data_IF_378776603346
#
_entry.id   IF_378776603346
#
_cell.length_a   1.000
_cell.length_b   1.000
_cell.length_c   1.000
_cell.angle_alpha   90.00
_cell.angle_beta   90.00
_cell.angle_gamma   90.00
#
_symmetry.space_group_name_H-M   'P 1'
#
loop_
_entity.id
_entity.type
_entity.pdbx_description
1 polymer ?
#
# COMPACT_ATOMS: atom_id res chain seq x y z
N UNK A 1 41.17 -4.84 13.55
CA UNK A 1 40.48 -5.95 14.25
C UNK A 1 39.79 -6.64 13.54
N UNK A 2 39.52 -7.78 13.66
CA UNK A 2 38.86 -9.11 13.18
C UNK A 2 37.46 -8.86 14.25
N UNK A 3 35.99 -8.47 13.63
CA UNK A 3 34.97 -8.34 14.72
C UNK A 3 34.46 -10.15 14.39
N UNK A 4 34.14 -10.19 15.85
CA UNK A 4 33.58 -11.84 16.27
C UNK A 4 32.56 -11.87 16.00
N UNK A 5 31.73 -12.60 14.87
CA UNK A 5 30.83 -12.63 14.38
C UNK A 5 30.03 -14.01 14.75
N UNK A 6 30.65 -14.59 16.51
CA UNK A 6 29.67 -15.20 17.30
C UNK A 6 29.03 -14.77 18.34
N UNK A 7 29.08 -13.44 18.54
CA UNK A 7 27.81 -12.56 19.08
C UNK A 7 27.39 -11.70 18.54
N UNK A 8 26.06 -11.12 19.27
CA UNK A 8 25.65 -10.03 18.14
C UNK A 8 26.51 -9.29 18.22
N UNK A 9 26.71 -8.16 16.91
CA UNK A 9 27.44 -6.93 16.74
C UNK A 9 27.00 -6.04 17.63
N UNK A 10 27.87 -5.22 17.98
CA UNK A 10 27.99 -3.94 18.95
C UNK A 10 27.99 -2.68 18.61
N UNK A 11 26.66 -2.25 18.35
CA UNK A 11 26.04 -1.01 17.38
C UNK A 11 26.32 0.47 18.89
N UNK A 12 26.80 1.36 18.09
CA UNK A 12 26.13 2.90 19.17
C UNK A 12 25.31 3.34 17.82
N UNK A 13 24.80 4.50 17.76
CA UNK A 13 24.02 5.04 17.27
C UNK A 13 23.96 6.81 18.03
N UNK A 14 24.77 7.34 16.83
CA UNK A 14 24.47 9.01 16.94
C UNK A 14 23.47 9.82 16.24
N UNK A 15 22.60 10.58 17.15
CA UNK A 15 21.68 11.35 16.38
C UNK A 15 21.20 12.55 17.10
N UNK A 16 20.70 13.66 16.69
CA UNK A 16 20.80 14.76 16.85
C UNK A 16 19.07 15.46 16.73
N UNK A 17 18.14 14.07 16.19
CA UNK A 17 16.70 14.87 16.11
C UNK A 17 15.51 13.39 16.40
N UNK A 18 15.04 13.56 15.31
CA UNK A 18 13.23 12.58 15.47
C UNK A 18 14.24 11.32 16.47
N UNK A 19 15.06 10.70 15.70
CA UNK A 19 15.45 9.21 15.72
C UNK A 19 14.32 8.33 14.97
N UNK A 20 13.52 8.73 13.59
CA UNK A 20 12.90 7.29 12.75
C UNK A 20 13.91 6.26 12.31
N UNK A 21 14.82 6.58 11.83
CA UNK A 21 16.07 5.36 11.61
C UNK A 21 16.21 4.98 12.96
N UNK A 22 16.63 5.14 13.81
CA UNK A 22 17.28 4.89 15.20
C UNK A 22 16.33 4.00 15.26
N UNK A 23 14.60 3.92 15.49
CA UNK A 23 13.92 3.02 15.73
C UNK A 23 13.53 1.93 14.64
N UNK A 24 13.88 2.11 12.97
CA UNK A 24 13.77 1.07 11.81
C UNK A 24 14.88 -0.04 12.63
N UNK A 25 16.37 0.69 12.92
CA UNK A 25 17.30 -0.61 13.00
C UNK A 25 16.93 -0.95 14.63
N UNK A 26 16.34 -0.50 15.75
CA UNK A 26 15.89 -1.18 16.77
C UNK A 26 14.68 -2.13 16.72
N UNK A 27 13.55 -1.70 16.05
CA UNK A 27 12.59 -2.94 15.42
C UNK A 27 13.23 -4.14 14.41
N UNK A 28 14.38 -3.76 13.77
CA UNK A 28 14.81 -4.96 12.96
C UNK A 28 15.79 -5.81 13.63
N UNK A 29 16.51 -4.98 14.57
CA UNK A 29 17.03 -5.95 16.08
C UNK A 29 16.04 -6.75 16.41
N UNK A 30 14.86 -6.49 16.81
CA UNK A 30 14.19 -6.98 17.85
C UNK A 30 12.73 -8.23 17.04
N UNK A 31 12.86 -8.13 16.00
CA UNK A 31 12.33 -8.97 14.99
C UNK A 31 13.31 -9.88 14.74
N UNK A 32 14.75 -9.71 14.98
CA UNK A 32 16.02 -11.25 14.94
C UNK A 32 16.05 -10.93 13.19
N UNK A 33 15.86 -10.07 12.79
CA UNK A 33 16.77 -10.12 11.08
C UNK A 33 17.82 -9.35 11.36
N UNK A 34 17.86 -8.33 12.39
CA UNK A 34 19.75 -7.96 12.41
C UNK A 34 20.44 -8.66 13.68
N UNK A 35 21.38 -9.29 13.88
CA UNK A 35 21.65 -10.22 14.67
C UNK A 35 23.24 -8.65 15.26
N UNK A 36 22.62 -8.04 15.65
CA UNK A 36 23.41 -6.76 16.29
C UNK A 36 22.58 -6.67 18.22
N UNK A 37 23.10 -5.26 18.32
CA UNK A 37 22.78 -5.32 19.63
C UNK A 37 23.32 -3.36 19.55
N UNK A 38 22.24 -2.65 20.14
CA UNK A 38 22.82 -1.03 19.94
C UNK A 38 23.16 -1.34 21.48
N UNK A 39 24.27 -1.16 21.98
CA UNK A 39 24.85 -0.79 23.12
C UNK A 39 24.64 0.32 23.60
N UNK A 40 24.37 1.58 23.32
CA UNK A 40 24.28 3.31 23.21
C UNK A 40 23.78 4.18 21.96
N UNK A 41 22.76 5.03 22.63
CA UNK A 41 22.33 6.20 21.62
C UNK A 41 22.91 7.00 22.34
N UNK A 42 24.02 7.85 21.19
CA UNK A 42 24.54 8.99 22.04
C UNK A 42 23.90 10.20 20.79
N UNK A 43 23.44 11.34 21.63
CA UNK A 43 22.86 12.52 21.44
C UNK A 43 23.99 13.73 21.72
N UNK A 44 24.04 14.83 20.93
CA UNK A 44 24.64 16.11 20.88
C UNK A 44 23.93 17.12 21.38
N UNK A 45 22.09 16.81 21.56
CA UNK A 45 21.41 17.16 22.39
C UNK A 45 20.27 17.02 23.40
N UNK A 46 20.48 17.53 24.56
CA UNK A 46 19.60 16.45 25.62
C UNK A 46 18.23 16.02 25.38
N UNK A 47 17.51 17.21 24.39
CA UNK A 47 16.22 16.82 24.44
C UNK A 47 15.64 15.80 22.96
N UNK A 48 16.73 15.44 22.59
CA UNK A 48 16.35 14.81 21.36
C UNK A 48 15.69 12.99 21.34
N UNK A 49 14.40 13.38 20.64
CA UNK A 49 13.73 12.84 20.91
C UNK A 49 14.27 11.20 20.79
N UNK A 50 15.84 10.86 20.02
CA UNK A 50 16.20 9.78 19.87
C UNK A 50 16.52 9.23 21.53
N UNK A 51 16.60 9.85 22.19
CA UNK A 51 17.09 9.68 23.47
C UNK A 51 15.91 8.75 24.12
N UNK A 52 15.34 9.44 23.75
CA UNK A 52 13.57 9.18 24.39
C UNK A 52 13.41 7.58 23.88
N UNK A 53 13.46 7.27 22.58
CA UNK A 53 13.25 5.69 21.99
C UNK A 53 14.28 4.95 22.42
N UNK A 54 15.84 5.12 22.49
CA UNK A 54 16.58 4.85 23.26
C UNK A 54 16.01 4.05 24.95
N UNK A 55 15.57 5.03 25.55
CA UNK A 55 15.54 4.69 27.14
C UNK A 55 14.40 3.67 27.06
N UNK A 56 13.05 3.73 25.93
CA UNK A 56 11.48 3.23 26.08
C UNK A 56 12.20 0.96 25.51
N UNK A 57 13.29 1.65 25.30
CA UNK A 57 14.24 -0.51 24.35
C UNK A 57 14.81 -0.82 25.20
N UNK A 58 15.26 0.10 26.28
CA UNK A 58 16.53 -0.24 27.21
C UNK A 58 17.62 0.12 27.05
N UNK A 59 17.71 0.50 26.37
CA UNK A 59 19.17 0.72 25.68
C UNK A 59 19.69 2.25 26.16
N UNK A 60 20.75 2.08 26.26
CA UNK A 60 21.62 3.31 27.27
C UNK A 60 21.61 4.35 26.21
N UNK A 61 20.88 5.49 26.77
CA UNK A 61 20.86 7.20 26.12
C UNK A 61 22.12 7.86 26.91
N UNK A 62 22.64 8.70 26.15
CA UNK A 62 23.91 9.05 26.21
C UNK A 62 24.05 11.07 26.16
N UNK A 63 23.23 11.76 26.57
CA UNK A 63 23.62 13.06 26.12
C UNK A 63 25.41 13.35 26.08
N UNK A 64 26.03 14.02 25.64
CA UNK A 64 27.29 14.48 25.42
C UNK A 64 27.05 16.40 24.89
N UNK A 65 27.46 17.20 25.52
CA UNK A 65 27.12 18.24 25.13
C UNK A 65 28.46 18.88 24.68
N UNK A 66 28.02 19.67 23.44
CA UNK A 66 29.62 19.89 23.08
C UNK A 66 29.92 21.23 23.47
N UNK A 67 28.87 21.89 24.33
CA UNK A 67 28.90 23.63 24.74
C UNK A 67 30.72 23.49 25.17
N UNK A 68 31.14 23.12 26.02
CA UNK A 68 32.21 22.85 27.08
C UNK A 68 33.73 23.10 26.10
N UNK A 69 33.24 22.37 24.78
CA UNK A 69 34.03 22.80 23.50
C UNK A 69 34.61 23.66 22.92
N UNK A 70 33.11 24.70 22.88
CA UNK A 70 32.69 25.49 21.61
C UNK A 70 33.84 26.67 22.05
N UNK A 71 34.47 27.64 21.06
CA UNK A 71 35.16 28.58 21.42
C UNK A 71 36.68 28.30 21.12
N UNK A 72 36.96 27.03 21.04
CA UNK A 72 38.57 26.63 21.18
C UNK A 72 38.92 25.93 19.28
N UNK A 73 40.17 26.52 19.44
CA UNK A 73 40.88 26.15 18.26
C UNK A 73 40.36 24.88 17.50
N UNK A 74 40.87 23.63 18.80
CA UNK A 74 40.54 22.43 18.28
C UNK A 74 38.94 22.08 18.70
N UNK A 75 38.14 22.68 19.03
CA UNK A 75 36.82 22.54 19.59
C UNK A 75 36.35 21.31 18.89
N UNK A 76 36.34 20.92 18.08
CA UNK A 76 35.36 20.20 16.82
C UNK A 76 35.84 18.44 17.58
N UNK A 77 37.44 18.35 17.22
CA UNK A 77 38.17 17.37 17.63
C UNK A 77 38.38 17.17 18.95
N UNK A 78 38.20 18.29 20.02
CA UNK A 78 38.34 17.55 21.54
C UNK A 78 36.78 17.18 22.00
N UNK A 79 35.44 17.07 21.13
CA UNK A 79 34.55 17.00 21.43
C UNK A 79 34.10 15.22 20.63
N UNK A 80 35.05 14.92 19.47
CA UNK A 80 35.00 13.64 19.09
C UNK A 80 35.94 12.94 19.53
N UNK A 81 37.16 13.55 20.53
CA UNK A 81 37.54 12.48 21.11
C UNK A 81 37.59 11.89 22.68
N UNK A 82 36.21 12.70 22.83
CA UNK A 82 35.08 12.51 23.79
C UNK A 82 34.34 11.67 23.57
N UNK A 83 33.91 11.31 22.28
CA UNK A 83 33.10 10.68 21.84
C UNK A 83 33.59 9.26 21.45
N UNK A 84 34.96 9.51 20.98
CA UNK A 84 35.91 8.55 20.71
C UNK A 84 36.04 7.68 21.91
N UNK A 85 36.16 8.04 23.45
CA UNK A 85 36.38 7.51 24.54
C UNK A 85 34.98 6.65 24.91
N UNK A 86 33.65 7.20 25.04
CA UNK A 86 32.65 7.01 25.20
C UNK A 86 32.76 5.39 24.36
N UNK A 87 32.65 5.24 23.01
CA UNK A 87 32.77 4.51 21.87
C UNK A 87 33.40 2.99 22.28
N UNK A 88 34.49 3.40 22.95
CA UNK A 88 35.46 2.64 23.08
C UNK A 88 35.67 1.75 24.53
N UNK A 89 34.95 2.94 25.82
CA UNK A 89 34.82 2.00 26.75
C UNK A 89 33.54 1.32 26.51
N UNK A 90 32.35 1.71 25.76
CA UNK A 90 31.20 0.75 25.08
C UNK A 90 31.95 -0.86 24.33
N UNK A 91 33.10 -0.50 23.96
CA UNK A 91 33.02 -1.90 23.17
C UNK A 91 32.41 -1.81 21.98
N UNK A 92 32.35 -0.62 21.16
CA UNK A 92 31.61 -0.49 20.10
C UNK A 92 32.03 -0.82 18.47
N UNK A 93 32.02 -1.70 17.90
CA UNK A 93 32.14 -1.87 16.47
C UNK A 93 31.48 -1.69 15.35
N UNK A 94 30.59 -1.04 15.26
CA UNK A 94 30.04 -0.03 14.68
C UNK A 94 29.35 1.04 15.19
N UNK A 95 29.51 1.90 14.28
CA UNK A 95 28.51 3.13 14.32
C UNK A 95 28.21 3.54 13.85
N UNK A 96 26.61 4.13 13.95
CA UNK A 96 25.77 4.31 13.01
C UNK A 96 25.11 5.53 12.85
N UNK A 97 25.20 6.68 11.72
CA UNK A 97 24.79 8.10 11.79
C UNK A 97 23.06 8.37 11.64
N UNK A 98 22.27 8.55 12.75
CA UNK A 98 20.91 8.22 12.30
C UNK A 98 20.41 9.85 12.69
N UNK A 99 20.48 10.59 11.54
CA UNK A 99 20.73 12.28 11.24
C UNK A 99 21.44 12.91 12.41
N UNK A 100 22.38 12.68 12.68
CA UNK A 100 23.12 13.56 13.28
C UNK A 100 24.05 14.34 12.40
N UNK A 101 23.80 15.89 12.96
CA UNK A 101 24.11 16.77 12.37
C UNK A 101 25.04 17.72 12.45
N UNK A 102 26.22 16.49 13.45
CA UNK A 102 27.71 17.18 13.21
C UNK A 102 28.43 16.61 12.36
N UNK A 103 29.55 17.64 11.46
CA UNK A 103 30.68 16.63 10.55
C UNK A 103 31.59 16.30 11.71
N UNK A 104 31.65 14.97 11.77
CA UNK A 104 32.60 14.55 12.10
C UNK A 104 33.70 14.55 11.80
N UNK A 105 35.03 14.71 12.82
CA UNK A 105 36.19 14.87 12.07
C UNK A 105 37.30 13.63 11.89
N UNK A 106 38.15 13.75 11.81
CA UNK A 106 39.17 12.80 11.04
C UNK A 106 39.66 11.67 12.56
N UNK A 107 39.36 12.32 13.25
CA UNK A 107 39.39 11.37 14.77
C UNK A 107 38.63 9.87 15.25
N UNK A 108 37.23 10.77 14.46
CA UNK A 108 36.68 9.08 14.08
C UNK A 108 36.68 8.66 13.25
N UNK A 109 36.21 9.24 12.65
CA UNK A 109 36.93 8.76 10.53
C UNK A 109 37.62 7.58 10.68
N UNK A 110 39.42 8.17 11.56
CA UNK A 110 40.13 6.49 11.32
C UNK A 110 40.21 5.36 12.14
N UNK A 111 39.21 5.93 13.70
CA UNK A 111 38.89 5.27 14.29
C UNK A 111 37.97 3.87 13.92
N UNK A 112 37.16 4.62 12.93
CA UNK A 112 36.49 4.19 12.67
C UNK A 112 35.76 3.79 11.08
N UNK A 113 36.99 3.51 10.82
CA UNK A 113 37.55 3.47 8.66
C UNK A 113 36.62 1.89 8.46
N UNK A 114 35.60 2.35 7.79
CA UNK A 114 34.66 1.27 7.42
C UNK A 114 34.10 0.71 8.22
N UNK A 115 33.18 1.05 9.72
CA UNK A 115 32.46 0.30 10.73
C UNK A 115 32.21 2.01 11.34
N UNK A 116 31.91 2.85 10.54
CA UNK A 116 30.78 4.36 10.87
C UNK A 116 29.99 4.17 9.53
N UNK A 117 28.67 3.86 9.58
CA UNK A 117 27.60 4.14 8.59
C UNK A 117 27.08 5.67 8.56
N UNK A 118 26.80 6.13 7.48
CA UNK A 118 25.47 7.05 7.74
C UNK A 118 24.52 6.87 6.24
N UNK A 119 22.83 7.29 6.74
CA UNK A 119 22.20 7.17 5.65
C UNK A 119 21.86 8.81 5.15
N UNK A 120 21.88 8.81 3.95
CA UNK A 120 21.64 10.23 3.51
C UNK A 120 20.69 10.30 2.42
N UNK A 121 19.51 11.78 2.56
CA UNK A 121 18.42 11.12 1.49
C UNK A 121 18.54 11.84 0.36
N UNK A 122 19.33 11.31 -0.48
CA UNK A 122 20.03 11.18 -1.87
C UNK A 122 20.19 10.29 -2.36
N UNK A 123 20.27 10.16 -3.36
CA UNK A 123 21.05 9.25 -4.72
C UNK A 123 22.48 9.89 -5.23
N UNK A 124 23.33 9.49 -3.86
CA UNK A 124 24.16 10.29 -4.27
C UNK A 124 24.95 9.73 -5.51
N UNK A 125 25.95 10.27 -5.80
CA UNK A 125 26.79 11.91 -5.76
C UNK A 125 25.71 12.80 -5.90
N UNK A 126 24.93 12.36 -6.12
CA UNK A 126 24.02 14.20 -6.53
C UNK A 126 23.44 14.24 -4.91
N UNK A 127 23.26 15.46 -5.17
CA UNK A 127 22.78 16.70 -4.12
C UNK A 127 23.52 15.69 -2.50
N UNK A 128 24.72 15.97 -1.87
CA UNK A 128 25.52 16.06 -0.66
C UNK A 128 24.94 17.21 0.16
N UNK A 129 24.74 17.45 1.24
CA UNK A 129 24.76 18.09 2.64
C UNK A 129 23.10 18.28 2.68
N UNK A 130 22.56 19.09 2.82
CA UNK A 130 21.44 19.56 3.56
C UNK A 130 20.11 19.67 2.13
N UNK A 131 19.22 19.78 2.66
CA UNK A 131 17.94 20.47 2.02
C UNK A 131 18.06 19.67 0.51
N UNK A 132 18.53 18.34 0.74
CA UNK A 132 18.22 17.50 -1.00
C UNK A 132 17.26 17.53 -1.85
N UNK A 133 15.92 17.49 -1.09
CA UNK A 133 14.86 17.24 -1.52
C UNK A 133 13.89 17.88 -1.39
N UNK A 134 14.00 19.24 -1.43
CA UNK A 134 13.93 20.92 -2.26
C UNK A 134 14.74 20.90 -3.30
N UNK A 135 16.22 20.70 -3.12
CA UNK A 135 17.04 20.71 -4.39
C UNK A 135 16.53 19.73 -5.45
N UNK A 136 16.02 19.01 -5.40
CA UNK A 136 15.81 17.97 -6.09
C UNK A 136 14.55 18.21 -7.13
N UNK A 137 13.59 18.90 -6.00
CA UNK A 137 12.18 19.41 -7.10
C UNK A 137 12.91 20.30 -7.35
N UNK A 138 13.70 21.61 -7.06
CA UNK A 138 14.01 22.75 -7.90
C UNK A 138 14.62 22.38 -9.06
N UNK A 139 15.19 21.20 -9.32
CA UNK A 139 16.22 21.00 -10.53
C UNK A 139 15.45 20.37 -11.30
N UNK A 140 14.24 20.29 -10.63
CA UNK A 140 13.47 19.17 -12.18
C UNK A 140 13.58 17.71 -12.04
N UNK A 141 14.23 17.04 -10.75
CA UNK A 141 14.42 15.75 -11.27
C UNK A 141 13.57 14.86 -11.61
N UNK A 142 13.04 13.78 -11.83
CA UNK A 142 12.13 13.04 -11.58
C UNK A 142 12.37 11.79 -10.81
N UNK A 143 13.54 11.39 -10.15
CA UNK A 143 13.80 10.57 -9.67
C UNK A 143 14.27 11.03 -8.27
N UNK A 144 14.36 10.58 -6.85
CA UNK A 144 15.20 11.01 -5.45
C UNK A 144 15.54 9.44 -5.06
N UNK A 145 16.08 9.61 -3.97
CA UNK A 145 15.73 8.56 -3.03
C UNK A 145 17.11 8.58 -1.51
N UNK A 146 17.48 7.90 -1.35
CA UNK A 146 18.26 7.98 -0.20
C UNK A 146 19.39 6.94 -0.14
N UNK A 147 20.83 7.19 0.19
CA UNK A 147 21.74 6.02 0.10
C UNK A 147 22.78 5.82 1.60
N UNK A 148 22.84 4.55 1.87
CA UNK A 148 23.45 4.34 2.72
C UNK A 148 25.30 4.49 2.63
N UNK A 149 25.82 4.26 2.96
CA UNK A 149 27.19 4.64 2.87
C UNK A 149 28.58 4.84 4.24
N UNK A 150 29.33 3.79 4.02
CA UNK A 150 30.78 4.34 4.99
C UNK A 150 31.02 6.01 5.28
N UNK A 151 31.63 6.19 6.20
CA UNK A 151 31.31 7.44 6.22
C UNK A 151 33.28 7.80 5.92
N UNK A 152 33.26 8.85 5.76
CA UNK A 152 34.98 9.10 4.81
C UNK A 152 34.89 10.52 5.36
N UNK A 153 36.31 11.39 5.31
CA UNK A 153 36.32 12.71 5.81
C UNK A 153 35.64 13.79 4.96
N UNK A 154 35.49 13.27 3.59
CA UNK A 154 34.45 14.12 2.75
C UNK A 154 32.84 14.25 3.22
N UNK A 155 32.13 15.18 2.99
CA UNK A 155 30.96 14.89 3.61
C UNK A 155 30.14 14.47 2.43
N UNK A 156 29.51 13.10 3.15
CA UNK A 156 28.47 11.91 2.21
C UNK A 156 29.30 11.66 1.12
N UNK A 157 30.51 11.20 0.89
CA UNK A 157 31.80 11.05 0.02
C UNK A 157 32.20 9.65 -0.04
N UNK A 158 31.78 8.91 0.93
CA UNK A 158 32.25 7.57 1.05
C UNK A 158 31.81 6.45 0.21
N UNK A 159 32.26 5.12 0.42
CA UNK A 159 31.74 4.16 -0.60
C UNK A 159 30.35 3.89 -0.17
N UNK A 160 29.73 3.87 -1.32
CA UNK A 160 28.06 3.43 -1.09
C UNK A 160 27.79 1.98 -0.89
N UNK A 161 27.38 1.75 0.13
CA UNK A 161 26.72 0.06 0.43
C UNK A 161 25.47 -0.14 -0.16
N UNK A 162 24.26 0.56 -0.25
CA UNK A 162 23.01 0.25 -0.68
C UNK A 162 22.50 1.81 -0.93
N UNK A 163 21.51 2.14 -2.46
CA UNK A 163 20.66 3.08 -2.51
C UNK A 163 19.33 2.12 -2.57
N UNK A 164 18.49 3.04 -2.47
CA UNK A 164 16.88 3.08 -2.71
C UNK A 164 16.67 4.47 -3.67
N UNK A 165 15.30 4.37 -4.50
CA UNK A 165 14.83 5.37 -5.03
C UNK A 165 13.40 5.39 -5.25
N UNK A 166 13.02 6.80 -5.60
CA UNK A 166 11.56 6.92 -5.44
C UNK A 166 11.53 8.33 -6.23
N UNK A 167 10.62 7.77 -7.07
CA UNK A 167 9.76 8.66 -8.24
C UNK A 167 9.32 10.17 -7.59
N UNK A 168 9.96 11.22 -7.97
CA UNK A 168 9.38 12.76 -7.71
C UNK A 168 7.90 13.13 -8.63
N UNK A 169 6.90 13.14 -8.11
CA UNK A 169 5.93 13.54 -8.44
C UNK A 169 5.37 15.15 -8.91
N UNK A 170 4.90 15.00 -9.78
CA UNK A 170 4.13 16.50 -10.79
C UNK A 170 4.17 17.42 -9.35
N UNK A 171 3.02 16.86 -8.21
CA UNK A 171 2.91 17.45 -7.37
C UNK A 171 3.46 17.61 -5.70
N UNK A 172 4.27 17.11 -5.84
CA UNK A 172 5.56 16.61 -4.74
C UNK A 172 5.67 18.23 -3.69
N UNK A 173 5.99 18.17 -2.54
CA UNK A 173 6.55 19.27 -1.76
C UNK A 173 7.73 18.42 -1.29
N UNK A 174 8.67 19.01 -0.79
CA UNK A 174 9.59 18.49 -0.31
C UNK A 174 9.59 17.40 0.56
N UNK A 175 8.04 17.98 1.68
CA UNK A 175 7.86 16.84 2.84
C UNK A 175 7.01 16.30 2.55
N UNK A 176 6.48 15.72 1.13
CA UNK A 176 6.10 14.41 0.63
C UNK A 176 7.04 13.89 0.09
N UNK A 177 7.85 14.03 -0.73
CA UNK A 177 8.72 13.71 -1.24
C UNK A 177 9.75 13.09 0.10
N UNK A 178 10.13 13.95 1.11
CA UNK A 178 10.74 13.18 2.48
C UNK A 178 10.44 11.98 2.91
N UNK A 179 8.95 12.02 3.16
CA UNK A 179 8.07 11.05 3.85
C UNK A 179 8.18 9.62 2.86
N UNK A 180 8.25 9.64 1.37
CA UNK A 180 8.26 8.77 0.90
C UNK A 180 10.11 7.86 0.56
N UNK A 181 11.35 8.89 0.86
CA UNK A 181 12.24 8.29 0.84
C UNK A 181 12.25 7.94 2.36
N UNK A 182 11.90 8.56 3.58
CA UNK A 182 11.76 8.08 4.79
C UNK A 182 11.37 6.37 4.84
N UNK A 183 10.44 6.12 4.19
CA UNK A 183 10.25 4.93 4.08
C UNK A 183 11.07 3.82 3.62
N UNK A 184 11.87 3.87 2.03
CA UNK A 184 12.99 3.49 1.72
C UNK A 184 14.33 3.46 2.98
N UNK A 185 14.51 4.53 3.55
CA UNK A 185 15.42 4.26 4.64
C UNK A 185 15.67 3.60 5.84
N UNK A 186 14.07 3.23 5.87
CA UNK A 186 13.70 2.38 7.36
C UNK A 186 14.04 0.68 6.74
N UNK A 187 14.28 0.71 5.30
CA UNK A 187 14.30 -0.62 5.20
C UNK A 187 15.72 -0.88 4.74
N UNK A 188 16.63 -0.20 3.82
CA UNK A 188 17.82 0.04 3.40
C UNK A 188 18.93 -0.01 4.31
N UNK A 189 18.68 1.26 5.85
CA UNK A 189 19.78 1.17 7.03
C UNK A 189 19.58 -0.57 7.71
N UNK A 190 18.75 -0.34 7.80
CA UNK A 190 18.86 -1.71 9.24
C UNK A 190 19.20 -3.19 8.11
N UNK A 191 18.75 -2.97 6.80
CA UNK A 191 19.54 -4.24 5.66
C UNK A 191 21.31 -3.86 5.56
N UNK A 192 21.90 -2.52 5.72
CA UNK A 192 23.28 -2.46 5.83
C UNK A 192 23.88 -2.99 6.53
N UNK A 193 23.19 -2.91 7.93
CA UNK A 193 23.65 -3.06 9.37
C UNK A 193 23.60 -4.79 9.06
N UNK A 194 22.83 -5.49 8.55
CA UNK A 194 22.73 -6.38 8.79
C UNK A 194 23.76 -7.16 8.17
N UNK A 195 24.42 -6.82 6.87
CA UNK A 195 25.29 -7.43 5.96
C UNK A 195 26.59 -6.83 6.20
N UNK A 196 26.87 -5.85 7.01
CA UNK A 196 28.03 -5.28 8.00
C UNK A 196 27.75 -6.50 9.07
N UNK A 197 26.87 -7.11 9.75
CA UNK A 197 26.96 -7.90 10.80
C UNK A 197 27.34 -9.67 10.58
N UNK A 198 26.43 -9.85 9.44
CA UNK A 198 27.23 -10.83 8.77
C UNK A 198 28.37 -11.05 8.17
N UNK A 199 29.06 -9.77 8.17
CA UNK A 199 30.77 -9.79 7.25
C UNK A 199 30.68 -9.93 6.28
N UNK A 200 29.47 -9.72 5.38
CA UNK A 200 28.91 -9.74 3.69
C UNK A 200 29.99 -8.64 3.20
N UNK A 201 30.66 -7.63 3.74
CA UNK A 201 31.12 -6.46 3.02
C UNK A 201 32.31 -6.39 2.92
N UNK A 202 32.58 -5.76 1.98
CA UNK A 202 33.93 -5.85 1.53
C UNK A 202 34.63 -4.87 0.49
N UNK A 203 35.64 -4.01 1.05
CA UNK A 203 35.58 -2.63 0.76
C UNK A 203 36.96 -2.15 -0.41
N UNK A 204 37.06 -1.97 -1.22
CA UNK A 204 37.99 -1.97 -2.90
C UNK A 204 38.15 -0.58 -3.07
N UNK A 205 38.62 0.51 -2.58
CA UNK A 205 38.41 1.93 -3.02
C UNK A 205 37.47 2.37 -2.56
N UNK A 206 36.76 2.43 -3.50
CA UNK A 206 35.32 3.63 -3.62
C UNK A 206 34.34 2.77 -3.19
N UNK A 207 34.15 1.45 -3.61
CA UNK A 207 33.33 0.42 -3.81
C UNK A 207 32.79 -0.33 -2.99
N UNK A 208 31.83 -1.22 -2.46
CA UNK A 208 31.38 -1.93 -1.60
C UNK A 208 30.79 -3.12 -2.95
N UNK A 209 31.81 -4.21 -2.08
CA UNK A 209 31.48 -5.42 -2.61
C UNK A 209 30.87 -6.21 -1.78
N UNK A 210 29.41 -6.74 -2.08
CA UNK A 210 28.27 -7.16 -1.12
C UNK A 210 28.95 -9.08 -1.52
N UNK A 211 29.37 -9.93 -0.38
CA UNK A 211 29.60 -11.42 -0.65
C UNK A 211 28.22 -12.36 -1.06
N UNK A 212 28.01 -12.93 -1.79
CA UNK A 212 27.16 -14.15 -2.17
C UNK A 212 25.58 -13.04 -2.80
N UNK A 213 26.43 -11.89 -3.22
CA UNK A 213 25.06 -10.84 -4.14
C UNK A 213 24.71 -11.28 -5.30
N UNK A 214 23.58 -12.21 -5.76
CA UNK A 214 23.31 -11.87 -6.54
C UNK A 214 22.58 -10.75 -7.60
N UNK A 215 23.38 -10.48 -9.21
CA UNK A 215 23.07 -9.20 -9.60
C UNK A 215 21.92 -8.38 -9.85
N UNK A 216 20.86 -9.30 -9.34
CA UNK A 216 19.98 -8.48 -9.21
C UNK A 216 18.34 -7.89 -8.15
N UNK A 217 19.26 -8.56 -6.82
CA UNK A 217 18.19 -9.02 -5.80
C UNK A 217 18.70 -7.68 -4.61
N UNK A 218 19.67 -7.16 -5.11
CA UNK A 218 20.69 -6.37 -3.69
C UNK A 218 20.99 -4.94 -4.19
N UNK A 219 20.51 -4.49 -5.06
CA UNK A 219 21.07 -3.31 -5.53
C UNK A 219 19.66 -3.06 -6.24
N UNK A 220 18.38 -2.61 -6.03
CA UNK A 220 17.41 -2.03 -6.20
C UNK A 220 16.45 -1.85 -5.30
N UNK A 221 16.01 -0.97 -4.62
CA UNK A 221 14.55 -0.59 -4.13
C UNK A 221 14.40 0.70 -4.36
N UNK A 222 14.08 0.86 -5.86
CA UNK A 222 12.83 1.27 -6.25
C UNK A 222 12.39 -0.02 -7.12
N UNK A 223 11.72 -0.68 -7.13
CA UNK A 223 10.97 -1.56 -8.05
C UNK A 223 9.39 -0.52 -7.61
N UNK A 224 9.82 0.86 -8.52
CA UNK A 224 9.45 2.36 -8.26
C UNK A 224 9.21 2.65 -9.39
N UNK A 225 9.03 2.07 -10.81
CA UNK A 225 8.77 2.79 -11.90
C UNK A 225 8.24 1.22 -11.99
N UNK A 226 6.19 1.81 -12.45
CA UNK A 226 5.11 1.36 -12.05
C UNK A 226 5.08 0.23 -10.87
N UNK A 227 4.69 0.74 -9.87
CA UNK A 227 3.40 0.11 -9.28
C UNK A 227 2.83 0.00 -10.63
N UNK A 228 2.72 -1.48 -11.52
CA UNK A 228 1.44 -1.98 -11.42
C UNK A 228 1.15 -1.93 -10.15
N UNK A 229 0.04 -1.40 -9.74
CA UNK A 229 -1.08 -1.84 -8.66
C UNK A 229 -0.80 -3.51 -9.59
N UNK A 230 -0.99 -4.17 -8.70
CA UNK A 230 -1.42 -5.70 -9.46
C UNK A 230 -3.01 -5.35 -9.52
N UNK A 231 -3.70 -5.73 -10.43
CA UNK A 231 -4.96 -5.45 -10.87
C UNK A 231 -5.62 -5.62 -9.40
N UNK A 232 -5.28 -6.24 -8.29
CA UNK A 232 -5.82 -6.67 -7.24
C UNK A 232 -5.19 -5.24 -5.98
N UNK A 233 -4.49 -4.35 -6.13
CA UNK A 233 -4.07 -3.79 -5.26
C UNK A 233 -4.70 -2.68 -6.10
N UNK A 234 -5.36 -1.86 -7.30
CA UNK A 234 -6.43 -0.97 -7.55
C UNK A 234 -7.10 -1.33 -7.00
N UNK A 235 -8.00 -2.85 -7.55
CA UNK A 235 -8.93 -3.57 -7.24
C UNK A 235 -9.38 -3.33 -5.86
N UNK A 236 -8.10 -2.99 -4.81
CA UNK A 236 -8.60 -3.41 -3.12
C UNK A 236 -8.80 -1.60 -2.95
N UNK A 237 -7.78 -0.69 -3.23
CA UNK A 237 -8.04 0.23 -3.19
C UNK A 237 -9.01 1.37 -3.85
N UNK A 238 -9.76 0.90 -5.13
CA UNK A 238 -10.79 1.03 -5.36
C UNK A 238 -12.34 0.47 -4.70
N UNK A 239 -12.26 -0.50 -4.29
CA UNK A 239 -13.40 -1.33 -3.70
C UNK A 239 -13.21 -0.66 -2.54
N UNK A 240 -12.10 -0.60 -2.01
CA UNK A 240 -11.96 0.16 -0.05
C UNK A 240 -12.56 1.36 -0.76
N UNK A 241 -12.03 2.35 -1.09
CA UNK A 241 -13.21 3.75 -1.57
C UNK A 241 -14.16 3.87 -1.96
N UNK A 242 -15.01 2.84 -2.95
CA UNK A 242 -15.99 2.70 -3.69
C UNK A 242 -17.43 2.36 -1.87
N UNK A 243 -16.71 0.74 -1.69
CA UNK A 243 -17.35 0.86 -0.57
C UNK A 243 -17.40 1.37 0.93
N UNK A 244 -16.38 1.81 0.78
CA UNK A 244 -16.55 2.91 2.61
C UNK A 244 -17.11 3.91 2.24
N UNK A 245 -17.70 4.51 1.31
CA UNK A 245 -18.19 5.86 0.74
C UNK A 245 -19.62 5.96 0.59
N UNK A 246 -19.99 4.75 -0.39
CA UNK A 246 -20.88 4.45 -1.06
C UNK A 246 -22.53 3.85 -0.83
N UNK A 247 -22.10 2.90 0.39
CA UNK A 247 -22.21 1.42 0.25
C UNK A 247 -23.91 1.66 0.72
N UNK A 248 -24.22 2.76 1.94
CA UNK A 248 -25.60 2.91 1.94
C UNK A 248 -26.59 3.50 0.74
N UNK A 249 -25.85 4.12 -0.38
CA UNK A 249 -26.41 4.14 -1.43
C UNK A 249 -26.85 3.10 -2.35
N UNK A 250 -25.90 2.04 -2.29
CA UNK A 250 -26.04 1.18 -3.03
C UNK A 250 -27.10 0.33 -2.38
N UNK A 251 -27.32 -0.01 -0.66
CA UNK A 251 -28.09 -0.69 0.01
C UNK A 251 -29.76 0.37 -0.34
N UNK A 252 -29.63 1.79 -0.17
CA UNK A 252 -30.59 2.24 -0.35
C UNK A 252 -31.27 2.43 -1.70
N UNK A 253 -30.93 1.95 -3.00
CA UNK A 253 -31.10 1.54 -4.27
C UNK A 253 -31.70 0.51 -4.41
N UNK A 254 -30.72 -0.83 -3.59
CA UNK A 254 -30.77 -2.14 -3.92
C UNK A 254 -33.00 -2.26 -2.95
N UNK A 255 -32.29 -1.35 -1.98
CA UNK A 255 -33.84 -2.04 -1.25
C UNK A 255 -35.30 -0.77 -1.78
N UNK A 256 -35.59 -0.26 -2.65
CA UNK A 256 -35.86 0.75 -3.52
C UNK A 256 -36.32 0.13 -4.60
N UNK A 257 -35.13 -0.78 -5.23
CA UNK A 257 -35.62 -1.86 -6.10
C UNK A 257 -36.38 -3.03 -5.84
N UNK A 258 -36.03 -3.17 -4.58
CA UNK A 258 -36.94 -4.75 -3.95
C UNK A 258 -37.98 -4.52 -3.44
N UNK A 259 -38.16 -3.53 -2.93
CA UNK A 259 -39.88 -2.55 -2.70
C UNK A 259 -40.40 -2.59 -4.28
N UNK A 260 -40.11 -1.59 -4.77
CA UNK A 260 -40.45 -1.49 -6.05
C UNK A 260 -41.22 -3.07 -6.92
N UNK A 261 -40.42 -3.86 -6.72
CA UNK A 261 -40.40 -5.43 -7.30
C UNK A 261 -41.78 -6.25 -6.41
N UNK A 262 -41.26 -6.06 -5.16
CA UNK A 262 -42.03 -7.05 -4.07
C UNK A 262 -43.49 -6.62 -4.25
N UNK A 263 -43.73 -5.48 -4.68
CA UNK A 263 -45.26 -5.03 -5.28
C UNK A 263 -45.73 -5.40 -6.30
N UNK A 264 -45.42 -5.88 -7.21
CA UNK A 264 -45.99 -6.98 -8.33
C UNK A 264 -45.49 -9.21 -8.34
N UNK A 265 -46.66 -9.10 -7.44
CA UNK A 265 -47.39 -10.19 -8.03
C UNK A 265 -47.58 -11.13 -9.24
N UNK A 266 -46.23 -11.21 -10.19
CA UNK A 266 -47.05 -11.92 -11.32
C UNK A 266 -45.52 -12.08 -12.39
N UNK A 267 -46.06 -13.25 -13.39
CA UNK A 267 -44.95 -13.51 -14.29
C UNK A 267 -44.33 -12.07 -14.84
N UNK A 268 -43.23 -11.77 -14.84
CA UNK A 268 -42.52 -10.80 -15.55
C UNK A 268 -42.46 -10.70 -16.73
N UNK A 269 -43.57 -10.33 -17.77
CA UNK A 269 -43.68 -10.29 -18.97
C UNK A 269 -42.30 -10.39 -19.94
N UNK A 270 -42.37 -10.31 -21.14
CA UNK A 270 -41.28 -10.34 -21.61
C UNK A 270 -41.14 -8.42 -22.07
N UNK A 271 -40.11 -8.12 -21.48
CA UNK A 271 -40.00 -6.21 -21.04
C UNK A 271 -38.91 -6.04 -20.64
N UNK A 272 -38.52 -4.85 -20.73
CA UNK A 272 -37.89 -4.08 -20.09
C UNK A 272 -36.97 -4.60 -18.22
N UNK A 273 -38.13 -4.62 -17.42
CA UNK A 273 -38.06 -5.60 -16.43
C UNK A 273 -37.28 -7.24 -16.13
N UNK A 274 -37.71 -7.54 -17.13
CA UNK A 274 -37.24 -9.15 -17.02
C UNK A 274 -35.64 -8.74 -17.66
N UNK A 275 -35.57 -8.33 -18.33
CA UNK A 275 -34.10 -8.43 -19.35
C UNK A 275 -33.17 -7.32 -18.49
N UNK A 276 -33.27 -6.32 -17.81
CA UNK A 276 -32.77 -5.61 -16.18
C UNK A 276 -32.62 -6.71 -15.62
N UNK A 277 -33.39 -7.81 -15.36
CA UNK A 277 -32.74 -8.95 -14.09
C UNK A 277 -31.89 -9.66 -15.16
N UNK A 278 -32.38 -10.70 -16.40
CA UNK A 278 -31.29 -11.14 -16.71
C UNK A 278 -29.86 -10.40 -16.75
N UNK A 279 -29.66 -8.92 -17.23
CA UNK A 279 -28.39 -8.04 -17.16
C UNK A 279 -27.36 -8.41 -15.93
N UNK A 280 -28.36 -8.21 -14.86
CA UNK A 280 -27.81 -7.82 -13.37
C UNK A 280 -27.34 -9.42 -13.07
N UNK A 281 -28.00 -10.55 -13.69
CA UNK A 281 -27.50 -12.12 -13.36
C UNK A 281 -26.30 -12.19 -13.92
N UNK A 282 -26.12 -11.70 -15.58
CA UNK A 282 -25.10 -12.28 -16.19
C UNK A 282 -23.91 -11.11 -15.28
N UNK A 283 -23.86 -9.82 -14.94
CA UNK A 283 -22.87 -8.98 -14.23
C UNK A 283 -22.50 -9.93 -13.13
N UNK A 284 -23.33 -10.51 -12.06
CA UNK A 284 -23.29 -10.95 -10.90
C UNK A 284 -21.91 -12.33 -11.20
N UNK A 285 -22.34 -13.45 -12.63
CA UNK A 285 -21.67 -14.25 -12.83
C UNK A 285 -20.47 -14.35 -13.83
N UNK A 286 -20.08 -12.39 -14.18
CA UNK A 286 -19.05 -12.66 -14.23
C UNK A 286 -18.34 -12.19 -13.17
N UNK A 287 -18.43 -11.08 -12.40
CA UNK A 287 -18.15 -10.84 -10.95
C UNK A 287 -17.09 -12.02 -10.33
N UNK A 288 -18.36 -13.39 -10.17
CA UNK A 288 -17.71 -14.47 -9.33
C UNK A 288 -16.70 -14.95 -9.86
N UNK A 289 -16.73 -14.69 -11.92
CA UNK A 289 -15.51 -16.20 -12.53
C UNK A 289 -14.27 -14.83 -12.26
N UNK A 290 -14.29 -13.63 -12.42
CA UNK A 290 -13.14 -12.68 -11.85
C UNK A 290 -12.74 -13.33 -10.35
N UNK A 291 -13.17 -13.45 -9.33
CA UNK A 291 -12.86 -13.88 -8.83
C UNK A 291 -11.88 -15.31 -8.76
N UNK A 292 -12.21 -16.52 -9.24
CA UNK A 292 -11.41 -17.36 -9.52
C UNK A 292 -10.51 -16.97 -10.08
N UNK A 293 -10.43 -15.99 -11.33
CA UNK A 293 -9.41 -15.87 -12.00
C UNK A 293 -8.08 -15.39 -11.10
N UNK A 294 -8.59 -14.06 -10.65
CA UNK A 294 -8.15 -13.63 -9.09
C UNK A 294 -7.16 -14.87 -8.69
N UNK A 295 -7.88 -15.91 -8.10
CA UNK A 295 -7.28 -17.26 -7.52
C UNK A 295 -6.22 -17.59 -7.94
N UNK A 296 -6.23 -18.31 -9.34
CA UNK A 296 -5.80 -18.78 -10.29
C UNK A 296 -4.40 -18.00 -10.71
N UNK A 297 -4.60 -16.75 -9.99
CA UNK A 297 -3.06 -15.67 -11.00
C UNK A 297 -3.48 -15.22 -12.35
N UNK A 298 -4.60 -15.08 -12.50
CA UNK A 298 -4.71 -14.36 -14.00
C UNK A 298 -5.50 -12.70 -13.55
N UNK A 299 -4.47 -12.07 -13.21
CA UNK A 299 -4.90 -10.44 -12.88
C UNK A 299 -5.35 -9.52 -13.97
N UNK A 300 -4.70 -10.29 -15.24
CA UNK A 300 -5.11 -9.33 -16.63
C UNK A 300 -6.57 -9.78 -16.68
N UNK A 301 -7.35 -11.11 -16.89
CA UNK A 301 -8.31 -11.47 -17.66
C UNK A 301 -9.65 -10.85 -16.36
N UNK A 302 -9.56 -10.87 -15.20
CA UNK A 302 -9.62 -10.79 -14.24
C UNK A 302 -10.36 -8.89 -14.32
N UNK A 303 -9.45 -7.84 -14.87
CA UNK A 303 -9.75 -6.52 -15.08
C UNK A 303 -10.70 -6.44 -16.12
N UNK A 304 -10.20 -7.34 -17.18
CA UNK A 304 -11.03 -7.30 -18.61
C UNK A 304 -12.95 -7.97 -18.13
N UNK A 305 -13.07 -8.65 -17.06
CA UNK A 305 -14.37 -9.22 -16.62
C UNK A 305 -15.01 -7.97 -15.46
N UNK A 306 -14.18 -7.78 -14.85
CA UNK A 306 -14.84 -6.88 -13.78
C UNK A 306 -14.98 -5.43 -14.75
N UNK A 307 -14.57 -4.96 -15.43
CA UNK A 307 -14.76 -3.97 -16.76
C UNK A 307 -16.28 -4.38 -17.55
N UNK A 308 -16.37 -5.44 -17.94
CA UNK A 308 -17.46 -6.09 -18.60
C UNK A 308 -18.88 -6.04 -17.24
N UNK A 309 -18.90 -6.48 -16.30
CA UNK A 309 -19.79 -6.33 -15.56
C UNK A 309 -20.09 -5.18 -14.92
N UNK A 310 -19.55 -3.92 -15.05
CA UNK A 310 -19.37 -2.71 -14.86
C UNK A 310 -20.60 -1.77 -16.19
N UNK A 311 -20.03 -2.71 -17.40
CA UNK A 311 -21.05 -1.95 -18.84
C UNK A 311 -22.28 -2.34 -19.09
N UNK A 312 -22.10 -4.00 -18.31
CA UNK A 312 -23.49 -4.69 -18.39
C UNK A 312 -24.54 -4.01 -17.02
N UNK A 313 -23.89 -3.31 -15.75
CA UNK A 313 -24.45 -2.66 -14.42
C UNK A 313 -25.40 -1.36 -15.58
N UNK A 314 -24.52 -0.85 -15.70
CA UNK A 314 -24.26 0.45 -16.80
C UNK A 314 -25.90 0.50 -17.63
N UNK A 315 -25.75 -0.51 -18.43
CA UNK A 315 -26.36 -0.99 -19.25
C UNK A 315 -28.17 -1.03 -18.72
N UNK A 316 -28.02 -1.76 -17.83
CA UNK A 316 -29.21 -1.86 -17.07
C UNK A 316 -29.83 -0.92 -16.34
N UNK A 317 -29.05 -0.24 -15.95
CA UNK A 317 -29.55 1.38 -14.83
C UNK A 317 -30.07 2.15 -16.21
N UNK A 318 -29.41 2.18 -17.45
CA UNK A 318 -29.78 3.26 -18.58
C UNK A 318 -31.36 2.42 -18.92
N UNK A 319 -31.17 1.18 -19.26
CA UNK A 319 -32.55 0.47 -19.64
C UNK A 319 -33.71 0.98 -18.72
N UNK A 320 -33.56 0.56 -17.14
CA UNK A 320 -34.33 0.98 -15.93
C UNK A 320 -34.85 2.59 -15.99
N UNK A 321 -33.89 3.69 -16.90
CA UNK A 321 -33.96 4.95 -16.74
C UNK A 321 -34.65 5.43 -17.51
N UNK A 322 -34.77 4.96 -19.19
CA UNK A 322 -35.00 5.64 -20.17
C UNK A 322 -35.92 4.44 -21.29
N UNK A 323 -37.25 4.37 -20.99
CA UNK A 323 -38.03 3.57 -21.78
C UNK A 323 -38.24 3.71 -23.35
N UNK A 324 -37.68 4.57 -23.72
CA UNK A 324 -36.29 4.32 -25.33
C UNK A 324 -35.35 3.60 -25.40
N UNK A 325 -34.52 3.40 -24.57
CA UNK A 325 -33.66 2.74 -24.34
C UNK A 325 -33.69 1.20 -24.41
N UNK A 326 -34.67 0.47 -24.17
CA UNK A 326 -35.31 -0.73 -23.40
C UNK A 326 -35.18 -0.98 -25.12
N UNK A 327 -36.46 -0.49 -26.34
CA UNK A 327 -36.66 -0.54 -27.63
C UNK A 327 -35.20 -0.51 -28.39
N UNK A 328 -34.45 0.47 -27.83
CA UNK A 328 -32.90 0.63 -28.87
C UNK A 328 -31.94 -0.55 -28.19
N UNK A 329 -31.90 -0.67 -26.90
CA UNK A 329 -31.28 -2.34 -26.35
C UNK A 329 -31.64 -3.29 -27.20
N UNK A 330 -32.81 -3.27 -28.16
CA UNK A 330 -34.06 -4.59 -28.64
C UNK A 330 -33.27 -4.81 -29.76
N UNK A 331 -33.16 -3.73 -30.44
CA UNK A 331 -32.76 -3.38 -31.87
C UNK A 331 -30.83 -3.25 -32.16
N UNK A 332 -30.59 -3.91 -31.19
CA UNK A 332 -29.04 -3.86 -31.10
C UNK A 332 -28.01 -2.15 -31.27
N UNK A 333 -28.94 -1.15 -31.01
CA UNK A 333 -28.58 0.57 -31.47
C UNK A 333 -28.45 0.78 -29.74
N UNK A 334 -28.32 -0.04 -28.90
CA UNK A 334 -27.64 1.07 -27.36
C UNK A 334 -26.12 0.14 -27.04
N UNK A 335 -24.95 0.20 -27.12
CA UNK A 335 -24.26 0.11 -26.49
C UNK A 335 -23.63 0.01 -24.93
N UNK A 336 -23.25 -0.99 -24.35
CA UNK A 336 -23.00 -1.07 -23.52
C UNK A 336 -21.82 -0.14 -22.60
N UNK A 337 -20.47 -0.03 -23.21
CA UNK A 337 -20.21 1.22 -23.08
C UNK A 337 -20.33 2.50 -23.07
N UNK A 338 -21.11 3.47 -24.33
CA UNK A 338 -21.49 4.11 -23.84
C UNK A 338 -22.86 4.63 -23.04
N UNK A 339 -23.48 3.74 -22.62
CA UNK A 339 -23.99 3.57 -21.54
C UNK A 339 -23.46 4.46 -20.17
N UNK A 340 -22.34 3.89 -19.85
CA UNK A 340 -21.81 5.07 -18.72
C UNK A 340 -21.51 6.12 -18.84
N UNK A 341 -21.39 6.81 -19.61
CA UNK A 341 -21.88 7.98 -19.60
C UNK A 341 -23.08 8.74 -19.11
N UNK A 342 -24.44 8.06 -20.20
CA UNK A 342 -25.13 8.28 -19.64
C UNK A 342 -26.08 7.47 -18.40
N UNK A 343 -25.16 6.81 -17.43
CA UNK A 343 -25.91 6.51 -16.60
C UNK A 343 -25.24 7.80 -15.31
N UNK A 344 -24.12 8.38 -15.57
CA UNK A 344 -23.59 9.66 -14.88
C UNK A 344 -24.60 10.50 -15.25
N UNK A 345 -25.70 10.81 -16.10
CA UNK A 345 -26.37 11.58 -16.37
C UNK A 345 -28.15 11.47 -15.67
N UNK A 346 -27.73 10.42 -15.82
CA UNK A 346 -29.42 9.65 -14.68
C UNK A 346 -29.06 9.49 -13.22
N UNK A 347 -27.79 8.70 -13.13
CA UNK A 347 -27.98 8.79 -11.60
C UNK A 347 -26.42 9.26 -11.04
N UNK A 348 -26.16 10.75 -10.97
CA UNK A 348 -25.25 11.04 -10.78
C UNK A 348 -24.07 10.69 -9.49
N UNK A 349 -25.00 10.05 -8.58
CA UNK A 349 -23.91 9.35 -7.29
C UNK A 349 -23.49 8.13 -8.08
N UNK A 350 -24.08 7.16 -8.08
CA UNK A 350 -24.13 5.42 -8.62
C UNK A 350 -23.09 5.89 -9.86
N UNK A 351 -23.48 6.72 -11.01
CA UNK A 351 -22.60 6.86 -12.38
C UNK A 351 -21.30 7.37 -12.04
N UNK A 352 -21.16 8.54 -11.00
CA UNK A 352 -20.11 9.27 -10.77
C UNK A 352 -19.09 7.88 -10.43
N UNK A 353 -19.76 7.15 -9.63
CA UNK A 353 -18.54 5.55 -9.09
C UNK A 353 -18.12 4.76 -10.02
N UNK A 354 -19.14 4.27 -10.98
CA UNK A 354 -19.22 3.25 -12.37
C UNK A 354 -18.08 3.86 -12.79
N UNK A 355 -18.17 5.42 -13.55
CA UNK A 355 -17.24 6.09 -14.22
C UNK A 355 -16.14 6.17 -13.97
N UNK A 356 -15.91 6.60 -12.71
CA UNK A 356 -14.30 6.64 -12.31
C UNK A 356 -13.41 5.05 -12.22
N UNK A 357 -14.42 3.56 -11.66
CA UNK A 357 -14.31 2.49 -12.17
C UNK A 357 -13.94 2.46 -13.50
N UNK A 358 -14.81 2.29 -14.01
CA UNK A 358 -14.91 2.42 -15.47
C UNK A 358 -13.43 3.13 -16.71
N UNK A 359 -13.38 4.29 -16.24
CA UNK A 359 -12.00 5.04 -17.01
C UNK A 359 -10.99 4.50 -16.16
N UNK A 360 -10.56 4.08 -14.82
CA UNK A 360 -9.22 3.71 -15.06
C UNK A 360 -9.19 1.78 -14.99
N UNK A 361 -10.15 1.27 -15.74
CA UNK A 361 -10.05 -0.23 -16.02
C UNK A 361 -9.91 0.40 -17.88
N UNK A 362 -10.52 1.32 -17.93
CA UNK A 362 -10.15 1.69 -19.31
C UNK A 362 -8.66 2.13 -19.89
N UNK A 363 -8.01 2.90 -19.57
CA UNK A 363 -6.70 2.77 -19.63
C UNK A 363 -5.76 1.77 -19.91
N UNK A 364 -6.00 0.95 -19.11
CA UNK A 364 -5.02 -0.03 -19.18
C UNK A 364 -5.50 -1.56 -19.80
N UNK A 365 -6.95 -1.53 -19.95
CA UNK A 365 -7.14 -2.88 -20.50
C UNK A 365 -8.39 -2.11 -21.93
N UNK A 366 -7.95 -3.47 -23.26
CA UNK A 366 -8.62 -2.65 -24.73
C UNK A 366 -9.72 -3.01 -23.88
N UNK A 367 -11.10 -2.37 -24.78
CA UNK A 367 -12.56 -3.11 -25.05
C UNK A 367 -12.89 -4.24 -25.38
N UNK A 368 -13.47 -5.19 -25.21
CA UNK A 368 -13.74 -6.61 -25.72
C UNK A 368 -14.41 -6.57 -26.93
N UNK A 369 -14.90 -4.93 -27.71
CA UNK A 369 -16.29 -4.50 -28.56
C UNK A 369 -15.97 -5.33 -29.76
N UNK A 370 -16.79 -5.69 -30.18
CA UNK A 370 -17.14 -5.96 -31.78
C UNK A 370 -17.97 -7.42 -31.97
N UNK A 371 -16.70 -8.02 -31.75
CA UNK A 371 -16.59 -10.03 -32.29
C UNK A 371 -17.31 -11.01 -31.08
N UNK A 372 -16.80 -10.61 -30.11
CA UNK A 372 -16.93 -11.90 -28.62
C UNK A 372 -18.63 -11.31 -28.31
N UNK A 373 -19.43 -10.22 -28.26
CA UNK A 373 -20.56 -9.82 -27.55
C UNK A 373 -21.64 -9.97 -28.45
N UNK A 374 -21.65 -9.82 -29.83
CA UNK A 374 -22.77 -10.49 -30.87
C UNK A 374 -23.30 -11.39 -31.23
N UNK A 375 -22.11 -12.37 -31.01
CA UNK A 375 -22.38 -13.42 -31.19
C UNK A 375 -23.00 -14.54 -29.68
N UNK A 376 -22.77 -13.55 -28.77
CA UNK A 376 -23.44 -14.47 -27.38
C UNK A 376 -24.60 -13.31 -26.79
N UNK A 377 -25.17 -12.51 -27.53
CA UNK A 377 -26.66 -12.08 -27.57
C UNK A 377 -27.48 -13.01 -27.68
N UNK A 378 -27.00 -14.34 -28.27
CA UNK A 378 -28.01 -15.36 -28.48
C UNK A 378 -28.29 -16.08 -27.62
N UNK A 379 -27.91 -16.03 -26.25
CA UNK A 379 -28.23 -16.97 -25.57
C UNK A 379 -30.01 -16.62 -25.29
N UNK A 380 -31.12 -17.75 -25.55
CA UNK A 380 -32.31 -17.63 -25.59
C UNK A 380 -32.74 -17.35 -24.46
N UNK A 381 -33.53 -16.32 -23.84
CA UNK A 381 -33.82 -15.82 -22.56
C UNK A 381 -35.28 -16.92 -22.19
N UNK A 382 -34.84 -18.12 -22.08
CA UNK A 382 -35.84 -19.21 -21.69
C UNK A 382 -35.34 -20.06 -19.77
N UNK A 383 -35.59 -19.41 -19.06
CA UNK A 383 -35.73 -20.58 -17.89
C UNK A 383 -37.20 -20.59 -18.32
N UNK A 384 -37.21 -22.44 -18.81
CA UNK A 384 -38.84 -22.87 -18.58
C UNK A 384 -39.76 -23.03 -17.99
N UNK A 385 -40.86 -22.13 -17.50
CA UNK A 385 -41.61 -21.75 -16.83
C UNK A 385 -42.18 -22.46 -15.07
N UNK A 386 -41.31 -22.04 -14.17
CA UNK A 386 -41.74 -22.50 -13.04
C UNK A 386 -40.77 -22.07 -11.73
N UNK A 387 -39.51 -21.22 -12.13
CA UNK A 387 -38.84 -20.68 -10.70
C UNK A 387 -39.15 -19.15 -10.69
N UNK A 388 -40.28 -18.74 -10.51
CA UNK A 388 -40.61 -17.15 -9.73
C UNK A 388 -40.41 -17.06 -8.39
N UNK A 389 -39.17 -18.32 -7.66
CA UNK A 389 -38.63 -18.27 -6.21
C UNK A 389 -37.41 -17.38 -6.35
N UNK A 390 -36.97 -17.03 -7.76
CA UNK A 390 -35.13 -16.32 -8.08
C UNK A 390 -35.02 -15.35 -7.92
N UNK A 391 -35.93 -14.32 -7.77
CA UNK A 391 -35.66 -12.43 -7.38
C UNK A 391 -35.06 -12.01 -6.38
N UNK A 392 -35.95 -12.12 -5.16
CA UNK A 392 -35.38 -12.47 -3.90
C UNK A 392 -33.83 -12.79 -3.82
N UNK A 393 -34.02 -14.44 -4.40
CA UNK A 393 -32.75 -14.88 -4.11
C UNK A 393 -31.87 -14.41 -4.79
N UNK A 394 -31.93 -14.04 -6.28
CA UNK A 394 -31.12 -13.53 -6.80
C UNK A 394 -30.35 -11.96 -6.30
N UNK A 395 -31.33 -11.17 -5.74
CA UNK A 395 -30.70 -10.11 -4.92
C UNK A 395 -30.14 -10.27 -4.00
N UNK A 396 -30.35 -11.43 -2.96
CA UNK A 396 -29.80 -11.96 -1.66
C UNK A 396 -28.32 -12.45 -2.70
N UNK A 397 -28.51 -13.53 -3.02
CA UNK A 397 -27.16 -14.01 -3.77
C UNK A 397 -26.15 -12.74 -4.58
N UNK A 398 -26.79 -11.43 -4.99
CA UNK A 398 -25.84 -10.62 -5.43
C UNK A 398 -25.33 -9.88 -4.24
N UNK A 399 -26.34 -9.73 -2.81
CA UNK A 399 -25.69 -9.33 -2.06
C UNK A 399 -24.48 -9.94 -1.17
N UNK A 400 -24.67 -11.14 -0.93
CA UNK A 400 -24.05 -11.81 -0.60
C UNK A 400 -23.05 -12.21 -1.69
N UNK A 401 -22.63 -12.10 -3.13
CA UNK A 401 -21.52 -12.14 -3.96
C UNK A 401 -20.48 -11.16 -3.57
N UNK A 402 -21.25 -9.41 -3.37
CA UNK A 402 -20.55 -8.16 -2.91
C UNK A 402 -20.32 -8.52 -1.73
N UNK A 403 -21.03 -9.42 -0.70
CA UNK A 403 -20.19 -9.33 0.61
C UNK A 403 -18.96 -10.17 0.95
N UNK A 404 -19.02 -11.45 0.42
CA UNK A 404 -18.34 -12.12 -0.50
C UNK A 404 -17.04 -11.48 -1.15
N UNK A 405 -17.00 -10.92 -1.96
CA UNK A 405 -16.05 -9.96 -2.31
C UNK A 405 -15.26 -9.12 -1.66
N UNK A 406 -15.99 -8.42 -0.82
CA UNK A 406 -15.83 -7.94 0.06
C UNK A 406 -14.80 -8.27 1.72
N UNK A 407 -15.40 -9.36 2.04
CA UNK A 407 -14.35 -10.28 3.38
C UNK A 407 -13.45 -10.79 2.25
N UNK A 408 -13.29 -11.02 1.10
CA UNK A 408 -12.40 -11.78 0.43
C UNK A 408 -11.06 -10.83 0.03
N UNK A 409 -11.36 -9.86 -0.25
CA UNK A 409 -11.09 -8.55 -0.18
C UNK A 409 -9.80 -8.01 0.84
N UNK A 410 -10.67 -8.58 1.84
CA UNK A 410 -9.57 -7.43 2.91
C UNK A 410 -8.88 -8.61 3.49
N UNK A 411 -9.14 -10.10 3.55
CA UNK A 411 -8.47 -11.29 3.53
C UNK A 411 -7.17 -11.11 2.85
N UNK A 412 -7.52 -11.23 1.39
CA UNK A 412 -6.15 -11.12 0.40
C UNK A 412 -5.39 -9.82 0.35
N UNK A 413 -5.76 -8.64 1.09
CA UNK A 413 -4.93 -7.83 1.15
C UNK A 413 -4.91 -7.09 2.87
N UNK A 414 -4.40 -8.22 3.70
CA UNK A 414 -4.52 -7.95 4.88
C UNK A 414 -3.23 -6.91 5.25
N UNK A 415 -2.35 -7.32 4.13
CA UNK A 415 -0.54 -7.10 4.67
C UNK A 415 -0.95 -4.99 4.19
N UNK A 416 -2.46 -4.44 3.28
CA UNK A 416 -2.36 -3.38 2.84
C UNK A 416 -3.38 -2.67 3.20
N UNK A 417 -4.42 -3.28 4.18
CA UNK A 417 -5.64 -2.68 5.31
C UNK A 417 -5.33 -2.19 6.38
N UNK A 418 -5.15 -0.63 6.27
CA UNK A 418 -4.99 0.04 7.24
C UNK A 418 -5.89 -0.08 8.39
N UNK A 419 -6.76 -0.36 8.40
CA UNK A 419 -8.10 -0.35 9.09
C UNK A 419 -9.12 -1.71 9.25
N UNK A 420 -8.67 -2.63 9.44
CA UNK A 420 -10.03 -3.93 9.02
C UNK A 420 -10.71 -4.11 9.92
N UNK A 421 -12.07 -4.28 9.17
CA UNK A 421 -13.88 -4.15 9.39
C UNK A 421 -14.23 -5.13 9.97
N UNK A 422 -13.66 -6.66 9.81
CA UNK A 422 -13.95 -7.63 10.37
C UNK A 422 -13.49 -8.49 10.63
N UNK A 423 -11.46 -7.91 10.94
CA UNK A 423 -10.56 -8.94 11.41
C UNK A 423 -10.37 -7.65 12.68
N UNK A 424 -9.78 -8.38 13.84
CA UNK A 424 -9.00 -7.69 14.66
C UNK A 424 -7.51 -8.11 14.90
N UNK A 425 -6.42 -7.19 14.74
CA UNK A 425 -4.87 -8.14 14.76
C UNK A 425 -4.97 -9.10 16.17
N UNK A 426 -4.38 -9.88 16.51
CA UNK A 426 -4.27 -10.65 17.75
C UNK A 426 -2.58 -11.15 17.79
N UNK A 427 -1.96 -10.99 16.87
CA UNK A 427 -0.47 -10.98 16.72
C UNK A 427 0.06 -10.48 15.45
N UNK A 428 1.55 -10.29 15.39
CA UNK A 428 2.02 -9.56 13.95
C UNK A 428 1.90 -10.50 12.71
N UNK A 429 1.06 -11.21 12.79
CA UNK A 429 0.91 -11.98 11.53
C UNK A 429 -0.77 -12.71 11.76
N UNK A 430 -1.55 -12.62 13.18
CA UNK A 430 -1.99 -13.49 13.10
C UNK A 430 -3.69 -12.32 13.07
N UNK A 431 -4.65 -12.88 12.13
CA UNK A 431 -5.92 -12.00 12.73
C UNK A 431 -7.23 -12.91 12.97
N UNK A 432 -7.86 -12.23 13.97
CA UNK A 432 -9.11 -13.29 14.47
C UNK A 432 -10.31 -12.37 13.92
N UNK A 433 -11.35 -12.89 13.75
CA UNK A 433 -12.36 -12.17 13.06
C UNK A 433 -13.33 -12.07 14.36
N UNK A 434 -13.81 -10.54 14.29
CA UNK A 434 -13.94 -9.69 15.34
C UNK A 434 -14.63 -8.72 15.00
N UNK A 435 -16.00 -8.97 14.10
CA UNK A 435 -16.55 -7.99 13.28
C UNK A 435 -16.74 -6.21 14.28
N UNK A 436 -16.74 -5.26 14.29
CA UNK A 436 -17.23 -4.03 15.22
C UNK A 436 -18.83 -4.33 15.49
N UNK A 437 -19.28 -3.52 16.36
CA UNK A 437 -20.86 -3.46 16.68
C UNK A 437 -21.62 -3.36 15.71
N UNK A 438 -21.21 -2.48 14.69
CA UNK A 438 -21.59 -1.75 13.52
C UNK A 438 -21.72 -2.82 12.41
N UNK A 439 -20.76 -3.50 12.30
CA UNK A 439 -20.82 -4.09 11.66
C UNK A 439 -21.49 -5.57 11.52
N UNK A 440 -21.59 -6.25 12.73
CA UNK A 440 -22.63 -7.21 13.67
C UNK A 440 -23.98 -6.63 13.41
N UNK A 441 -24.54 -5.81 13.78
CA UNK A 441 -25.75 -5.11 13.66
C UNK A 441 -26.02 -5.14 12.07
N UNK A 442 -24.87 -4.89 11.27
CA UNK A 442 -25.46 -4.87 9.93
C UNK A 442 -25.86 -5.96 9.48
N UNK A 443 -24.67 -7.40 9.88
CA UNK A 443 -24.80 -8.75 9.47
C UNK A 443 -26.42 -8.89 9.80
N UNK A 444 -26.80 -8.84 11.00
CA UNK A 444 -27.96 -9.40 11.58
C UNK A 444 -29.31 -8.64 11.09
N UNK A 445 -29.07 -7.57 10.50
CA UNK A 445 -29.97 -6.86 9.62
C UNK A 445 -30.08 -7.28 8.26
N UNK A 446 -28.76 -7.70 7.80
CA UNK A 446 -28.22 -8.84 6.23
C UNK A 446 -28.99 -9.92 5.95
N UNK A 447 -28.95 -10.54 7.46
CA UNK A 447 -29.67 -12.17 7.43
C UNK A 447 -30.81 -12.22 7.24
N UNK A 448 -31.59 -11.03 8.15
CA UNK A 448 -32.66 -11.35 8.04
C UNK A 448 -33.38 -11.00 6.36
N UNK A 449 -34.45 -12.03 6.40
CA UNK A 449 -34.61 -11.80 4.80
C UNK A 449 -35.82 -10.54 4.91
N UNK A 450 -36.00 -9.44 4.03
CA UNK A 450 -37.32 -8.65 3.88
C UNK A 450 -38.35 -9.22 3.12
N UNK A 451 -38.46 -10.46 3.14
CA UNK A 451 -39.89 -10.88 2.86
C UNK A 451 -40.11 -11.55 3.47
N UNK A 452 -40.02 -11.88 4.56
CA UNK A 452 -40.30 -12.25 6.06
C UNK A 452 -42.03 -11.75 6.80
N UNK A 453 -41.77 -10.31 6.78
CA UNK A 453 -43.05 -9.30 6.79
C UNK A 453 -44.30 -9.25 5.96
N UNK A 454 -44.09 -9.97 5.17
CA UNK A 454 -45.28 -10.34 4.27
C UNK A 454 -45.98 -11.59 4.53
N UNK A 455 -47.31 -11.20 4.62
CA UNK A 455 -48.26 -12.25 5.44
C UNK A 455 -48.62 -13.09 3.88
N UNK A 456 -48.13 -14.36 4.67
CA UNK A 456 -47.96 -15.20 3.81
C UNK A 456 -50.02 -16.12 2.92
N UNK A 457 -50.95 -15.20 3.68
CA UNK A 457 -52.33 -15.75 3.99
C UNK A 457 -52.88 -15.25 2.53
N UNK A 458 -52.83 -14.55 1.31
CA UNK A 458 -53.41 -14.83 0.30
C UNK A 458 -52.57 -14.52 -1.14
N UNK A 459 -52.42 -16.83 -1.08
CA UNK A 459 -51.72 -17.54 -2.22
C UNK A 459 -53.62 -17.68 -3.30
#
# INVERSE_FOLDING_TARGET
MSIDRTRPLRVAVLASGRGSNLQAVIDAIEAGHVRAQIVAVISNKKDAPALERARKHGIQDLFIDPKPFAGRPDSREAYDNLLLETLRRLDVELVLLAGYMKIVTSVLVKAYENRMMNIHPSLLPSFPGLDVQKKAIDWGCKLAGCTVHFVTEGVDEGPIILQAAVPILDNDTPETLAARILVQEHKIYPRAVQLFAEGRLRVEGRRVFIEDAKPGEEAIVSKERTLKLTVLDYLAAEVDYVFSRHFSLIDEVGKRIAMHLANQHQTVPDGPEKTICVLLLNAMSSLMSALELVRRGFPLQTGIVIRNSIEVMALAAVINSDGKAYERYKHGRLDSSSCIGMVKKAWPEVGSVLARAWGSLSSDFAHVGGLLYRRWQTVSPTPTSGELFALGTVLLSLKFALHTLDLLSEVVAYRHVNEPRFWKRVEANKYMYDPTPEAKEWMAAFLTDPCKDIPVSQA
#
